data_IF_804060738643
#
_entry.id   IF_804060738643
#
_cell.length_a   1.000
_cell.length_b   1.000
_cell.length_c   1.000
_cell.angle_alpha   90.00
_cell.angle_beta   90.00
_cell.angle_gamma   90.00
#
_symmetry.space_group_name_H-M   'P 1'
#
loop_
_entity.id
_entity.type
_entity.pdbx_description
1 polymer ?
#
# COMPACT_ATOMS: atom_id res chain seq x y z
N UNK A 1 -13.70 24.83 -11.45
CA UNK A 1 -13.09 25.20 -12.74
C UNK A 1 -13.53 23.80 -13.90
N UNK A 2 -13.89 23.77 -15.18
CA UNK A 2 -13.85 22.84 -16.04
C UNK A 2 -12.40 22.44 -16.26
N UNK A 3 -11.46 21.25 -16.47
CA UNK A 3 -10.27 21.05 -16.51
C UNK A 3 -9.64 21.49 -17.81
N UNK A 4 -10.41 21.71 -18.93
CA UNK A 4 -10.01 22.73 -20.10
C UNK A 4 -10.09 24.13 -19.39
N UNK A 5 -10.91 24.88 -18.85
CA UNK A 5 -10.79 26.15 -18.80
C UNK A 5 -9.11 26.19 -17.85
N UNK A 6 -9.12 25.36 -16.80
CA UNK A 6 -7.75 25.91 -16.17
C UNK A 6 -6.38 25.35 -17.05
N UNK A 7 -6.39 24.33 -17.58
CA UNK A 7 -5.25 24.53 -18.68
C UNK A 7 -5.42 25.60 -19.96
N UNK A 8 -6.16 26.18 -20.36
CA UNK A 8 -6.31 27.22 -21.20
C UNK A 8 -5.65 28.48 -20.47
N UNK A 9 -6.29 28.77 -18.89
CA UNK A 9 -5.13 29.85 -18.32
C UNK A 9 -4.18 29.64 -18.09
N UNK A 10 -3.43 28.23 -17.65
CA UNK A 10 -2.20 28.27 -17.38
C UNK A 10 -1.17 27.86 -18.65
N UNK A 11 -1.59 27.51 -19.73
CA UNK A 11 -0.62 26.55 -20.61
C UNK A 11 -0.98 27.63 -22.34
N UNK A 12 -2.36 27.98 -22.49
CA UNK A 12 -2.71 28.39 -23.26
C UNK A 12 -3.78 27.91 -24.17
N UNK A 13 -4.50 28.18 -25.51
CA UNK A 13 -5.42 28.14 -26.07
C UNK A 13 -5.14 26.65 -26.89
N UNK A 14 -3.62 26.96 -27.10
CA UNK A 14 -2.99 25.66 -28.42
C UNK A 14 -3.25 24.45 -27.29
N UNK A 15 -2.33 24.41 -26.30
CA UNK A 15 -2.40 23.37 -25.34
C UNK A 15 -4.11 22.67 -25.19
N UNK A 16 -5.05 23.74 -25.04
CA UNK A 16 -6.28 23.35 -24.13
C UNK A 16 -6.75 22.56 -25.35
N UNK A 17 -6.77 22.99 -26.74
CA UNK A 17 -6.88 22.03 -28.13
C UNK A 17 -6.54 21.08 -28.15
N UNK A 18 -5.35 20.60 -28.03
CA UNK A 18 -4.52 19.60 -28.27
C UNK A 18 -5.35 18.38 -27.18
N UNK A 19 -5.70 18.40 -25.65
CA UNK A 19 -6.36 18.10 -24.89
C UNK A 19 -7.63 17.59 -24.93
N UNK A 20 -8.60 18.68 -25.43
CA UNK A 20 -9.82 18.44 -25.29
C UNK A 20 -10.63 17.35 -25.79
N UNK A 21 -10.02 16.77 -26.36
CA UNK A 21 -10.35 15.24 -26.78
C UNK A 21 -9.68 13.67 -26.09
N UNK A 22 -8.75 14.15 -25.31
CA UNK A 22 -7.89 13.13 -24.43
C UNK A 22 -7.78 13.27 -22.72
N UNK A 23 -8.96 14.65 -22.21
CA UNK A 23 -9.24 14.97 -21.16
C UNK A 23 -10.81 14.54 -20.89
N UNK A 24 -10.46 13.11 -20.67
CA UNK A 24 -11.94 12.47 -20.28
C UNK A 24 -12.27 12.96 -18.66
N UNK A 25 -13.96 12.82 -18.46
CA UNK A 25 -14.07 12.82 -17.29
C UNK A 25 -14.08 11.82 -16.56
N UNK A 26 -12.94 11.23 -15.75
CA UNK A 26 -13.39 10.65 -14.56
C UNK A 26 -14.25 10.49 -13.81
N UNK A 27 -14.96 9.72 -13.55
CA UNK A 27 -15.98 9.42 -12.21
C UNK A 27 -14.98 10.05 -11.13
N UNK A 28 -15.86 11.27 -10.88
CA UNK A 28 -15.55 11.48 -9.28
C UNK A 28 -15.27 10.13 -8.21
N UNK A 29 -14.52 9.82 -7.71
CA UNK A 29 -14.42 8.31 -6.76
C UNK A 29 -15.64 9.13 -5.77
N UNK A 30 -16.08 7.60 -5.23
CA UNK A 30 -16.46 8.01 -4.10
C UNK A 30 -15.82 8.31 -2.83
N UNK A 31 -16.03 9.36 -1.85
CA UNK A 31 -15.24 10.03 -1.07
C UNK A 31 -15.77 8.73 0.29
N UNK A 32 -16.91 8.53 0.12
CA UNK A 32 -17.64 7.86 1.30
C UNK A 32 -16.89 5.87 1.09
N UNK A 33 -15.82 5.75 0.64
CA UNK A 33 -15.12 4.86 1.17
C UNK A 33 -14.71 5.49 3.06
N UNK A 34 -15.26 5.57 3.54
CA UNK A 34 -14.75 5.49 5.04
C UNK A 34 -13.52 4.65 5.26
N UNK A 35 -12.35 4.91 6.12
CA UNK A 35 -11.43 3.79 6.58
C UNK A 35 -12.63 2.68 7.33
N UNK A 36 -12.06 1.75 7.24
CA UNK A 36 -12.21 0.27 7.55
C UNK A 36 -12.64 0.48 9.18
N UNK A 37 -13.35 -0.11 9.77
CA UNK A 37 -13.54 0.19 11.15
C UNK A 37 -12.54 -0.08 12.29
N UNK A 38 -12.33 0.98 13.20
CA UNK A 38 -11.16 1.31 14.11
C UNK A 38 -10.10 0.08 14.13
N UNK A 39 -11.13 -1.06 14.74
CA UNK A 39 -10.49 -2.43 15.50
C UNK A 39 -10.09 -3.32 14.04
N UNK A 40 -10.59 -3.17 12.93
CA UNK A 40 -9.82 -3.62 11.42
C UNK A 40 -8.98 -2.77 11.09
N UNK A 41 -8.68 -1.35 11.63
CA UNK A 41 -7.44 -0.40 10.91
C UNK A 41 -6.67 -0.89 11.46
N UNK A 42 -6.85 -1.12 12.86
CA UNK A 42 -5.39 -1.46 14.11
C UNK A 42 -5.14 -3.22 13.70
N UNK A 43 -6.13 -3.46 13.43
CA UNK A 43 -5.51 -5.05 13.25
C UNK A 43 -4.35 -5.43 12.13
N UNK A 44 -5.31 -4.41 10.97
CA UNK A 44 -4.74 -4.49 9.49
C UNK A 44 -2.93 -4.00 10.06
N UNK A 45 -2.85 -2.88 11.14
CA UNK A 45 -1.51 -2.04 10.86
C UNK A 45 -0.40 -3.14 11.58
N UNK A 46 -1.55 -3.68 12.97
CA UNK A 46 -0.32 -4.34 13.92
C UNK A 46 -0.49 -6.00 13.00
N UNK A 47 -1.11 -6.40 11.95
CA UNK A 47 -1.39 -7.79 11.45
C UNK A 47 -0.08 -7.45 10.62
N UNK A 48 0.46 -6.31 9.98
CA UNK A 48 1.56 -6.25 9.42
C UNK A 48 3.03 -6.19 9.43
N UNK A 49 2.97 -5.92 11.32
CA UNK A 49 4.04 -5.74 12.03
C UNK A 49 4.56 -7.46 12.23
N UNK A 50 3.27 -7.81 12.79
CA UNK A 50 3.80 -9.12 13.09
C UNK A 50 3.93 -10.49 12.13
N UNK A 51 3.03 -10.28 10.97
CA UNK A 51 3.66 -10.49 9.47
C UNK A 51 4.82 -10.57 8.82
N UNK A 52 5.62 -9.61 8.97
CA UNK A 52 7.12 -9.21 8.80
C UNK A 52 7.80 -9.70 9.96
N UNK A 53 7.38 -9.63 11.18
CA UNK A 53 8.43 -10.07 12.25
C UNK A 53 8.34 -11.82 11.82
N UNK A 54 7.43 -12.26 11.64
CA UNK A 54 7.21 -14.07 11.46
C UNK A 54 8.18 -14.65 10.03
N UNK A 55 8.09 -13.14 9.51
CA UNK A 55 8.12 -13.66 7.58
C UNK A 55 10.08 -13.60 7.48
N UNK A 56 10.27 -12.40 8.17
CA UNK A 56 11.76 -12.21 7.87
C UNK A 56 13.10 -12.88 8.26
N UNK A 57 12.59 -14.00 9.37
CA UNK A 57 13.30 -15.07 9.62
C UNK A 57 13.64 -16.16 8.92
N UNK A 58 12.79 -16.51 7.72
CA UNK A 58 12.48 -16.67 6.53
C UNK A 58 13.03 -16.79 5.34
N UNK A 59 13.11 -15.14 5.26
CA UNK A 59 12.85 -14.48 4.09
C UNK A 59 13.93 -15.37 2.90
N UNK A 60 13.83 -15.42 1.59
CA UNK A 60 14.36 -15.95 0.91
C UNK A 60 14.65 -17.71 1.10
N UNK A 61 13.89 -17.83 1.93
CA UNK A 61 13.92 -19.51 2.29
C UNK A 61 12.79 -20.31 1.38
N UNK A 62 13.25 -21.26 0.83
CA UNK A 62 11.89 -21.80 0.10
C UNK A 62 11.34 -22.82 0.80
N UNK A 63 10.12 -23.14 0.42
CA UNK A 63 9.20 -23.58 1.24
C UNK A 63 9.43 -24.77 1.70
N UNK A 64 9.85 -26.26 0.93
CA UNK A 64 10.39 -27.02 1.08
C UNK A 64 11.55 -27.24 2.53
N UNK A 65 12.43 -25.90 2.40
CA UNK A 65 13.49 -25.67 3.29
C UNK A 65 13.27 -25.46 4.87
N UNK A 66 11.72 -24.64 4.66
CA UNK A 66 11.81 -24.38 5.78
C UNK A 66 10.45 -25.37 6.20
N UNK A 67 9.97 -25.87 6.13
CA UNK A 67 9.43 -27.48 6.38
C UNK A 67 10.12 -28.84 6.81
N UNK A 68 11.27 -28.77 6.16
CA UNK A 68 12.54 -29.96 6.30
C UNK A 68 12.93 -29.44 8.07
N UNK A 69 13.15 -28.01 8.22
CA UNK A 69 14.16 -27.44 8.96
C UNK A 69 13.73 -26.84 10.27
N UNK A 70 12.35 -26.20 10.19
CA UNK A 70 11.44 -25.38 10.99
C UNK A 70 9.87 -26.42 11.45
N UNK A 71 10.08 -27.22 10.52
CA UNK A 71 8.12 -27.60 10.19
C UNK A 71 7.33 -26.41 10.30
N UNK A 72 6.07 -26.60 10.42
CA UNK A 72 5.02 -25.81 10.58
C UNK A 72 5.58 -24.24 11.87
N UNK A 73 5.80 -22.84 10.94
CA UNK A 73 5.54 -21.78 12.02
C UNK A 73 4.48 -21.68 12.75
N UNK A 74 4.12 -21.45 13.82
CA UNK A 74 3.22 -21.23 14.63
C UNK A 74 3.42 -20.14 15.91
N UNK A 75 4.80 -19.44 15.52
CA UNK A 75 5.26 -18.33 16.00
C UNK A 75 6.42 -18.17 15.68
N UNK A 76 7.26 -17.21 16.38
CA UNK A 76 8.64 -16.46 16.50
C UNK A 76 9.43 -17.20 16.85
N UNK A 77 10.10 -17.16 15.95
CA UNK A 77 11.30 -18.52 15.38
C UNK A 77 12.50 -17.66 16.21
N UNK A 78 13.22 -16.43 16.36
CA UNK A 78 14.05 -15.56 16.58
C UNK A 78 13.52 -15.30 18.21
N UNK A 79 14.93 -14.95 19.35
CA UNK A 79 14.61 -14.43 20.37
C UNK A 79 13.77 -13.15 20.20
N UNK A 80 14.36 -12.26 19.69
CA UNK A 80 13.93 -11.06 19.87
C UNK A 80 13.64 -10.49 18.63
N UNK A 81 12.27 -10.80 17.76
CA UNK A 81 11.58 -10.20 16.94
C UNK A 81 11.33 -8.99 16.77
N UNK A 82 11.63 -8.08 15.26
CA UNK A 82 11.94 -6.90 15.13
C UNK A 82 11.07 -6.55 13.67
N UNK A 83 10.40 -5.65 13.60
CA UNK A 83 9.71 -4.98 12.78
C UNK A 83 10.97 -4.43 11.84
N UNK A 84 10.97 -4.24 10.29
CA UNK A 84 11.64 -4.49 9.18
C UNK A 84 11.61 -2.74 8.20
N UNK A 85 12.06 -3.10 7.34
CA UNK A 85 11.82 -1.81 6.15
C UNK A 85 10.49 -1.96 5.96
N UNK A 86 9.80 -3.20 5.77
CA UNK A 86 7.55 -3.41 5.25
C UNK A 86 7.30 -2.27 6.33
N UNK A 87 7.32 -2.77 7.77
CA UNK A 87 6.85 -1.81 8.95
C UNK A 87 7.29 -0.46 8.76
N UNK A 88 8.56 -0.01 8.37
CA UNK A 88 8.48 1.08 8.02
C UNK A 88 8.05 2.04 7.14
N UNK A 89 7.77 1.40 5.94
CA UNK A 89 7.37 1.73 4.65
C UNK A 89 5.91 2.24 4.77
N UNK A 90 5.41 1.11 5.24
CA UNK A 90 3.81 1.14 6.02
C UNK A 90 3.64 2.27 6.98
N UNK A 91 4.52 3.01 7.89
CA UNK A 91 4.01 3.82 8.75
C UNK A 91 4.45 5.27 7.49
N UNK A 92 5.16 5.10 6.87
CA UNK A 92 5.39 6.16 5.86
C UNK A 92 4.28 6.36 5.34
N UNK A 93 3.13 5.30 5.09
CA UNK A 93 2.34 5.48 3.74
C UNK A 93 1.16 5.33 4.62
N UNK A 94 0.78 4.94 5.74
CA UNK A 94 -0.55 5.08 6.92
C UNK A 94 -1.15 6.33 6.69
#
# INVERSE_FOLDING_TARGET
>A
MEAAQNIQARFGPDAAKAISGLIGSPPVGKSDLQPAPKDRSRGALIGAVVGEALGEPVEDRPRNWIVANLGPITGHIIPNPKAGSDTQLTLMTA
#
